data_IF_138054769036
#
_entry.id   IF_138054769036
#
_cell.length_a   1.000
_cell.length_b   1.000
_cell.length_c   1.000
_cell.angle_alpha   90.00
_cell.angle_beta   90.00
_cell.angle_gamma   90.00
#
_symmetry.space_group_name_H-M   'P 1'
#
loop_
_entity.id
_entity.type
_entity.pdbx_description
1 polymer ?
#
# COMPACT_ATOMS: atom_id res chain seq x y z
N UNK A 1 -2.31 -11.05 -14.71
CA UNK A 1 -3.35 -11.15 -13.66
C UNK A 1 -2.50 -10.10 -12.78
N UNK A 2 -3.15 -9.32 -11.57
CA UNK A 2 -2.59 -8.77 -10.19
C UNK A 2 -3.14 -8.83 -9.40
N UNK A 3 -3.06 -9.74 -8.18
CA UNK A 3 -3.43 -10.19 -6.69
C UNK A 3 -3.00 -9.53 -5.97
N UNK A 4 -3.79 -8.32 -4.86
CA UNK A 4 -3.29 -8.07 -4.07
C UNK A 4 -3.65 -8.44 -2.86
N UNK A 5 -3.23 -9.09 -1.91
CA UNK A 5 -2.93 -9.76 -0.49
C UNK A 5 -2.85 -9.02 0.71
N UNK A 6 -3.93 -8.59 1.78
CA UNK A 6 -4.42 -7.98 2.48
C UNK A 6 -4.60 -9.14 3.70
N UNK A 7 -3.58 -9.51 4.67
CA UNK A 7 -3.33 -10.21 5.73
C UNK A 7 -4.09 -9.40 6.59
N UNK A 8 -4.37 -8.10 6.90
CA UNK A 8 -4.94 -7.27 8.09
C UNK A 8 -5.78 -6.13 7.57
N UNK A 9 -7.03 -6.25 6.98
CA UNK A 9 -7.78 -5.65 6.45
C UNK A 9 -8.90 -5.20 7.73
N UNK A 10 -9.53 -3.86 7.12
CA UNK A 10 -10.09 -3.11 8.61
C UNK A 10 -11.51 -2.29 7.89
N UNK A 11 -12.50 -1.96 8.48
CA UNK A 11 -13.25 -0.96 8.15
C UNK A 11 -12.48 0.24 9.04
N UNK A 12 -12.11 0.53 8.20
CA UNK A 12 -12.04 2.41 8.58
C UNK A 12 -13.07 3.57 8.86
N UNK A 13 -13.36 3.81 10.49
CA UNK A 13 -14.24 4.54 10.73
C UNK A 13 -13.37 6.23 10.59
N UNK A 14 -13.84 7.00 9.89
CA UNK A 14 -13.68 8.32 9.70
C UNK A 14 -14.75 9.68 10.61
N UNK A 15 -14.19 9.61 11.73
CA UNK A 15 -14.81 10.73 12.62
C UNK A 15 -14.51 12.38 12.36
N UNK A 16 -14.97 13.04 12.32
CA UNK A 16 -15.16 15.02 12.39
C UNK A 16 -15.84 15.14 13.24
N UNK A 17 -15.35 15.95 14.04
CA UNK A 17 -15.40 16.48 15.53
C UNK A 17 -14.94 18.34 15.69
N UNK A 18 -15.54 18.82 16.60
CA UNK A 18 -15.54 19.86 16.82
C UNK A 18 -14.15 20.04 18.17
N UNK A 19 -14.21 19.36 19.06
CA UNK A 19 -12.96 19.47 19.41
C UNK A 19 -13.38 18.03 20.73
N UNK A 20 -12.04 17.17 20.84
CA UNK A 20 -11.47 15.94 21.66
C UNK A 20 -11.67 15.99 22.83
N UNK A 21 -12.65 15.84 23.56
CA UNK A 21 -12.50 16.12 24.86
C UNK A 21 -12.68 14.52 25.80
N UNK A 22 -11.57 14.39 26.16
CA UNK A 22 -11.06 13.15 27.03
C UNK A 22 -11.85 13.20 28.48
N UNK A 23 -12.40 11.73 28.26
CA UNK A 23 -13.34 11.93 29.58
C UNK A 23 -14.50 12.58 29.74
N UNK A 24 -15.27 12.76 28.74
CA UNK A 24 -16.24 13.11 28.16
C UNK A 24 -17.43 12.95 27.38
N UNK A 25 -18.61 12.96 27.36
CA UNK A 25 -19.23 12.89 25.90
C UNK A 25 -18.83 13.68 25.12
N UNK A 26 -18.52 12.96 23.53
CA UNK A 26 -18.31 13.94 22.67
C UNK A 26 -19.13 13.63 21.33
N UNK A 27 -19.67 14.61 20.75
CA UNK A 27 -20.84 14.41 19.63
C UNK A 27 -20.03 14.84 18.00
N UNK A 28 -19.84 13.80 17.58
CA UNK A 28 -19.69 13.94 15.99
C UNK A 28 -20.28 14.75 15.06
N UNK A 29 -19.67 15.49 14.39
CA UNK A 29 -20.15 16.43 13.67
C UNK A 29 -20.63 15.45 11.81
N UNK A 30 -19.51 14.51 11.16
CA UNK A 30 -19.96 13.34 10.48
C UNK A 30 -19.47 12.79 11.01
N UNK A 31 -19.85 11.02 9.93
CA UNK A 31 -19.02 9.94 9.86
C UNK A 31 -18.92 9.87 8.84
N UNK A 32 -17.84 8.59 8.21
CA UNK A 32 -17.95 7.84 7.17
C UNK A 32 -17.46 6.46 7.30
N UNK A 33 -17.13 5.36 6.64
CA UNK A 33 -16.37 4.23 6.81
C UNK A 33 -16.34 4.15 5.27
N UNK A 34 -14.84 3.33 5.49
CA UNK A 34 -14.37 2.94 4.20
C UNK A 34 -13.87 1.60 4.44
N UNK A 35 -13.57 0.95 3.07
CA UNK A 35 -12.61 -0.39 3.60
C UNK A 35 -11.19 0.37 3.89
N UNK A 36 -10.07 -0.70 4.87
CA UNK A 36 -8.94 0.13 5.00
C UNK A 36 -8.86 -1.25 5.03
N UNK A 37 -6.68 -0.78 4.49
CA UNK A 37 -5.85 -2.08 3.98
C UNK A 37 -5.17 -1.39 3.10
N UNK A 38 -3.62 -1.53 2.61
CA UNK A 38 -2.77 -0.85 1.99
C UNK A 38 -3.08 -1.79 0.46
N UNK A 39 -2.92 -2.48 0.70
CA UNK A 39 -3.06 -3.64 -0.49
C UNK A 39 -5.03 -4.02 -1.28
N UNK A 40 -5.61 -3.53 -0.55
CA UNK A 40 -6.81 -3.09 -0.89
C UNK A 40 -7.15 -1.73 -1.79
N UNK A 41 -6.04 -1.37 -0.87
CA UNK A 41 -6.55 0.71 -1.58
C UNK A 41 -5.52 0.40 -3.16
N UNK A 42 -5.03 -0.10 -3.13
CA UNK A 42 -4.13 -0.33 -4.32
C UNK A 42 -5.49 -1.41 -5.26
N UNK A 43 -5.66 -1.96 -4.85
CA UNK A 43 -7.08 -3.02 -5.87
C UNK A 43 -8.25 -1.46 -6.42
N UNK A 44 -8.53 -0.86 -5.55
CA UNK A 44 -9.33 -0.13 -5.65
C UNK A 44 -8.86 1.24 -6.95
N UNK A 45 -7.56 1.58 -6.83
CA UNK A 45 -7.15 2.64 -7.48
C UNK A 45 -6.70 1.92 -9.02
N UNK A 46 -6.45 0.45 -8.89
CA UNK A 46 -6.22 -0.20 -10.34
C UNK A 46 -7.41 -0.49 -11.13
N UNK A 47 -8.74 -0.62 -10.44
CA UNK A 47 -9.66 -0.42 -10.77
C UNK A 47 -10.53 0.97 -11.03
N UNK A 48 -10.12 2.02 -10.63
CA UNK A 48 -10.28 3.57 -11.37
C UNK A 48 -9.58 3.67 -12.96
N UNK A 49 -8.48 2.90 -12.33
CA UNK A 49 -7.59 3.01 -13.90
C UNK A 49 -8.03 2.17 -14.92
N UNK A 50 -9.51 1.13 -14.44
CA UNK A 50 -9.27 0.36 -15.26
C UNK A 50 -8.76 -1.19 -15.35
N UNK A 51 -7.51 -1.33 -14.45
CA UNK A 51 -6.97 -2.44 -14.31
C UNK A 51 -7.18 -3.64 -13.48
N UNK A 52 -7.63 -4.47 -14.10
CA UNK A 52 -8.66 -5.34 -13.26
C UNK A 52 -7.41 -6.48 -12.44
N UNK A 53 -7.79 -6.57 -11.13
CA UNK A 53 -7.06 -6.60 -10.16
C UNK A 53 -8.30 -8.39 -8.69
N UNK A 54 -7.52 -9.30 -8.58
CA UNK A 54 -7.79 -9.63 -7.30
C UNK A 54 -7.49 -9.49 -6.36
N UNK A 55 -9.00 -9.04 -5.07
CA UNK A 55 -8.47 -8.96 -3.66
C UNK A 55 -8.14 -10.35 -2.85
N UNK A 56 -7.41 -10.46 -2.33
CA UNK A 56 -7.51 -11.58 -1.20
C UNK A 56 -7.28 -11.36 0.11
N UNK A 57 -6.47 -12.57 0.93
CA UNK A 57 -6.35 -12.22 2.63
C UNK A 57 -7.27 -13.05 3.51
N UNK A 58 -7.49 -12.07 3.93
CA UNK A 58 -8.70 -13.01 5.42
C UNK A 58 -9.25 -11.65 5.97
N UNK A 59 -10.83 -12.70 5.62
CA UNK A 59 -12.04 -11.80 5.92
C UNK A 59 -13.01 -12.50 7.06
N UNK A 60 -13.16 -11.53 7.74
CA UNK A 60 -14.66 -12.27 8.89
C UNK A 60 -15.87 -11.00 9.69
N UNK A 61 -16.38 -11.87 9.43
CA UNK A 61 -17.85 -11.08 10.72
C UNK A 61 -18.43 -10.18 9.76
N UNK A 62 -19.36 -8.92 10.34
CA UNK A 62 -19.72 -7.93 9.39
C UNK A 62 -19.18 -7.14 8.70
N UNK A 63 -17.51 -7.01 9.44
CA UNK A 63 -16.65 -6.21 8.79
C UNK A 63 -15.91 -6.68 7.30
N UNK A 64 -15.23 -8.69 7.41
CA UNK A 64 -15.60 -9.27 6.15
C UNK A 64 -16.71 -8.84 4.78
N UNK A 65 -17.83 -8.73 5.90
CA UNK A 65 -18.78 -9.24 4.72
C UNK A 65 -18.37 -7.70 4.21
N UNK A 66 -18.84 -6.44 5.18
CA UNK A 66 -18.22 -5.09 4.39
C UNK A 66 -17.79 -4.31 3.26
N UNK A 67 -16.33 -5.52 3.74
CA UNK A 67 -15.56 -5.31 2.68
C UNK A 67 -15.50 -5.35 1.05
N UNK A 68 -15.80 -6.82 1.05
CA UNK A 68 -16.43 -7.66 0.35
C UNK A 68 -17.19 -6.88 -0.78
N UNK A 69 -18.40 -6.55 0.04
CA UNK A 69 -19.58 -5.80 -0.79
C UNK A 69 -18.93 -4.72 -1.15
N UNK A 70 -18.29 -3.52 -0.37
CA UNK A 70 -17.80 -2.77 -0.83
C UNK A 70 -16.98 -2.60 -2.75
N UNK A 71 -15.68 -3.48 -2.72
CA UNK A 71 -14.90 -4.10 -3.38
C UNK A 71 -15.99 -4.53 -4.56
N UNK A 72 -16.96 -5.45 -4.48
CA UNK A 72 -17.87 -6.30 -5.20
C UNK A 72 -18.52 -4.70 -6.10
N UNK A 73 -18.79 -3.71 -5.61
CA UNK A 73 -19.51 -2.75 -5.63
C UNK A 73 -18.59 -1.55 -7.22
N UNK A 74 -17.27 -1.75 -6.29
CA UNK A 74 -15.93 -1.06 -7.09
C UNK A 74 -15.67 -1.70 -8.41
N UNK A 75 -16.20 -2.78 -8.68
CA UNK A 75 -16.25 -4.09 -9.59
C UNK A 75 -14.75 -4.71 -9.55
N UNK A 76 -14.49 -5.24 -8.30
CA UNK A 76 -13.02 -5.77 -8.20
C UNK A 76 -13.30 -6.91 -7.33
N UNK A 77 -12.99 -8.22 -8.43
CA UNK A 77 -12.98 -9.55 -8.05
C UNK A 77 -11.89 -9.97 -6.80
N UNK A 78 -13.11 -10.88 -5.49
CA UNK A 78 -12.13 -10.87 -4.76
C UNK A 78 -12.11 -12.87 -4.37
N UNK A 79 -11.04 -12.81 -3.49
CA UNK A 79 -11.10 -14.60 -3.54
C UNK A 79 -10.25 -14.45 -2.22
N UNK A 80 -11.16 -13.97 -0.82
CA UNK A 80 -10.79 -14.04 0.25
C UNK A 80 -10.87 -15.41 1.20
N UNK A 81 -9.68 -15.48 1.70
CA UNK A 81 -10.02 -16.98 3.13
C UNK A 81 -11.24 -16.36 3.90
N UNK A 82 -12.16 -17.13 4.32
CA UNK A 82 -13.04 -16.90 5.56
C UNK A 82 -12.44 -17.11 7.13
N UNK A 83 -12.24 -16.34 7.75
CA UNK A 83 -11.68 -16.70 8.89
C UNK A 83 -12.61 -16.35 9.64
N UNK A 84 -12.12 -17.24 10.98
CA UNK A 84 -13.82 -17.34 11.96
C UNK A 84 -14.12 -16.29 13.39
N UNK A 85 -12.65 -15.06 13.20
CA UNK A 85 -12.88 -13.97 13.84
C UNK A 85 -13.59 -13.26 12.92
N UNK A 86 -13.63 -11.96 13.57
CA UNK A 86 -14.00 -10.58 13.09
C UNK A 86 -12.74 -9.14 12.66
N UNK A 87 -12.65 -9.15 11.51
CA UNK A 87 -11.60 -8.03 11.08
C UNK A 87 -11.85 -6.67 11.77
N UNK A 88 -10.80 -6.36 11.81
CA UNK A 88 -10.80 -4.94 12.85
C UNK A 88 -11.65 -4.00 12.71
N UNK A 89 -12.02 -2.71 12.92
CA UNK A 89 -11.90 -1.40 12.99
C UNK A 89 -11.18 -0.45 13.51
N UNK A 90 -10.80 0.19 12.47
CA UNK A 90 -9.82 1.26 12.42
C UNK A 90 -10.67 2.69 13.22
N UNK A 91 -10.30 3.87 13.93
CA UNK A 91 -10.97 5.10 13.85
C UNK A 91 -10.00 5.99 13.46
N UNK A 92 -10.39 7.17 12.89
CA UNK A 92 -9.57 7.90 12.43
C UNK A 92 -10.56 9.63 12.98
N UNK A 93 -9.86 10.10 13.88
CA UNK A 93 -10.67 11.31 14.15
C UNK A 93 -10.04 12.40 13.81
N UNK A 94 -10.78 13.34 13.41
CA UNK A 94 -10.28 14.99 12.68
C UNK A 94 -10.79 16.00 13.36
N UNK A 95 -9.98 16.65 13.83
CA UNK A 95 -9.52 18.06 14.57
C UNK A 95 -9.48 18.87 14.82
N UNK A 96 -9.72 19.57 14.19
CA UNK A 96 -9.16 21.26 13.57
C UNK A 96 -8.24 21.14 12.55
N UNK A 97 -8.15 20.23 11.80
CA UNK A 97 -7.31 19.84 10.69
C UNK A 97 -6.63 18.88 11.21
N UNK A 98 -6.43 17.93 12.06
CA UNK A 98 -5.10 17.23 13.15
C UNK A 98 -6.29 16.11 13.02
N UNK A 99 -5.16 15.08 12.47
CA UNK A 99 -5.61 13.59 12.42
C UNK A 99 -5.34 12.96 13.67
N UNK A 100 -6.23 12.64 14.36
CA UNK A 100 -5.57 11.09 15.70
C UNK A 100 -6.35 9.55 15.10
N UNK A 101 -5.37 9.04 15.17
CA UNK A 101 -5.71 7.22 14.83
C UNK A 101 -5.53 6.54 16.02
N UNK A 102 -6.64 5.52 15.98
CA UNK A 102 -6.54 4.63 16.93
C UNK A 102 -6.71 3.39 16.18
N UNK A 103 -5.35 2.62 16.19
CA UNK A 103 -5.31 1.43 15.08
C UNK A 103 -5.38 0.13 15.99
N UNK A 104 -6.54 -0.29 15.31
CA UNK A 104 -6.48 -2.24 15.81
C UNK A 104 -5.44 -3.41 16.16
N UNK A 105 -5.65 -4.07 16.59
CA UNK A 105 -4.25 -5.24 16.37
C UNK A 105 -4.42 -5.86 15.28
N UNK A 106 -5.68 -6.08 15.12
CA UNK A 106 -6.46 -7.44 14.55
C UNK A 106 -6.57 -8.53 14.87
N UNK A 107 -7.34 -9.52 14.60
CA UNK A 107 -7.61 -11.16 15.15
C UNK A 107 -6.50 -11.88 14.88
N UNK A 108 -6.31 -13.09 15.75
CA UNK A 108 -5.53 -14.09 15.70
C UNK A 108 -5.83 -14.68 14.32
N UNK A 109 -5.40 -15.07 13.36
CA UNK A 109 -5.18 -16.01 12.68
C UNK A 109 -5.01 -17.37 12.57
N UNK A 110 -5.98 -18.57 12.49
CA UNK A 110 -5.55 -19.69 12.65
C UNK A 110 -4.62 -20.19 11.55
N UNK A 111 -3.78 -21.20 11.83
CA UNK A 111 -2.47 -22.05 11.27
C UNK A 111 -3.61 -22.84 9.40
N UNK A 112 -4.65 -22.89 9.92
CA UNK A 112 -5.25 -23.57 8.44
C UNK A 112 -6.05 -22.53 7.86
N UNK A 113 -5.95 -21.45 8.34
CA UNK A 113 -6.53 -20.25 7.44
C UNK A 113 -5.56 -19.74 6.65
N UNK A 114 -4.28 -19.75 7.43
CA UNK A 114 -3.02 -19.49 6.46
C UNK A 114 -2.74 -20.26 5.19
N UNK A 115 -3.18 -21.67 5.81
CA UNK A 115 -2.48 -22.59 4.66
C UNK A 115 -3.46 -22.74 3.43
N UNK A 116 -4.73 -22.49 3.56
CA UNK A 116 -5.70 -22.11 2.38
C UNK A 116 -5.33 -20.73 1.71
N UNK A 117 -4.76 -19.54 2.07
CA UNK A 117 -3.81 -18.41 1.63
C UNK A 117 -3.10 -19.09 1.05
N UNK A 118 -2.17 -19.59 1.22
CA UNK A 118 -0.98 -20.31 0.76
C UNK A 118 -1.36 -21.28 -0.30
N UNK A 119 -2.24 -22.19 -0.02
CA UNK A 119 -2.93 -23.07 -1.34
C UNK A 119 -3.51 -22.40 -2.98
N UNK A 120 -4.02 -21.49 -2.18
CA UNK A 120 -4.31 -20.35 -3.10
C UNK A 120 -3.21 -19.66 -3.62
N UNK A 121 -2.59 -19.40 -2.96
CA UNK A 121 -1.54 -18.09 -3.99
C UNK A 121 -0.54 -19.24 -4.68
N UNK A 122 -0.70 -20.98 -4.36
CA UNK A 122 -0.04 -21.63 -5.39
C UNK A 122 -0.28 -21.73 -6.78
N UNK A 123 -1.19 -21.00 -7.13
CA UNK A 123 -2.12 -21.52 -8.23
C UNK A 123 -1.61 -20.30 -9.32
N UNK A 124 -1.24 -19.11 -8.39
CA UNK A 124 -0.39 -18.09 -9.83
C UNK A 124 0.34 -18.47 -10.50
N UNK A 125 0.86 -18.03 -11.72
CA UNK A 125 1.37 -18.54 -12.88
C UNK A 125 2.24 -17.23 -12.77
N UNK A 126 3.49 -17.64 -14.39
CA UNK A 126 4.53 -16.39 -14.84
C UNK A 126 3.00 -15.48 -15.41
N UNK A 127 3.93 -14.18 -15.16
CA UNK A 127 3.27 -12.81 -16.14
C UNK A 127 2.35 -12.61 -14.93
N UNK A 128 2.07 -13.42 -13.73
CA UNK A 128 0.95 -12.79 -12.78
C UNK A 128 1.92 -11.81 -11.77
N UNK A 129 1.23 -10.89 -11.40
CA UNK A 129 1.98 -10.08 -10.20
C UNK A 129 1.32 -10.12 -8.71
N UNK A 130 1.95 -10.17 -7.73
CA UNK A 130 0.86 -9.90 -6.34
C UNK A 130 1.64 -9.14 -5.36
N UNK A 131 0.44 -8.56 -5.01
CA UNK A 131 0.69 -7.20 -4.02
C UNK A 131 0.79 -7.51 -2.45
N UNK A 132 2.02 -7.96 -2.02
CA UNK A 132 1.91 -7.83 -0.64
C UNK A 132 2.13 -6.39 0.30
N UNK A 133 1.22 -5.88 1.01
CA UNK A 133 0.51 -4.72 2.30
C UNK A 133 0.08 -4.52 3.08
N UNK A 134 0.37 -3.87 3.84
CA UNK A 134 0.15 -3.52 5.08
C UNK A 134 0.64 -4.73 6.39
N UNK A 135 0.02 -4.74 7.52
CA UNK A 135 0.29 -5.10 8.87
C UNK A 135 0.09 -6.74 8.73
N UNK A 136 0.93 -7.15 9.31
CA UNK A 136 0.39 -8.88 9.67
C UNK A 136 -0.36 -8.63 11.32
N UNK A 137 -1.40 -9.41 11.17
CA UNK A 137 -2.16 -9.57 12.58
C UNK A 137 -1.45 -10.47 13.30
N UNK A 138 -1.96 -10.65 14.62
CA UNK A 138 -1.25 -11.81 15.26
C UNK A 138 -1.74 -13.48 14.95
N UNK A 139 -0.96 -14.33 14.62
CA UNK A 139 -1.30 -15.89 14.06
C UNK A 139 -1.02 -16.79 15.18
N UNK A 140 -1.70 -18.07 15.29
CA UNK A 140 -0.84 -18.60 15.71
C UNK A 140 0.30 -19.21 15.62
N UNK A 141 0.61 -19.81 16.29
CA UNK A 141 2.40 -20.60 16.86
C UNK A 141 3.56 -20.09 15.90
N UNK A 142 3.32 -18.37 16.16
CA UNK A 142 4.29 -17.59 15.61
C UNK A 142 4.19 -17.60 14.28
N UNK A 143 3.42 -17.87 13.46
CA UNK A 143 3.48 -17.54 12.00
C UNK A 143 3.77 -16.82 11.32
N UNK A 144 3.22 -15.41 11.98
CA UNK A 144 3.37 -13.98 11.66
C UNK A 144 4.99 -13.23 11.71
N UNK A 145 6.11 -14.51 12.02
CA UNK A 145 7.12 -13.35 11.72
C UNK A 145 8.12 -13.75 10.43
N UNK A 146 7.16 -14.69 9.65
CA UNK A 146 7.76 -15.60 8.25
C UNK A 146 6.87 -15.39 7.61
N UNK A 147 5.50 -14.99 7.09
CA UNK A 147 4.78 -15.31 6.85
C UNK A 147 4.82 -14.74 5.33
N UNK A 148 4.73 -13.42 4.99
CA UNK A 148 5.23 -12.89 4.09
C UNK A 148 6.37 -13.41 3.53
N UNK A 149 7.73 -14.17 3.67
CA UNK A 149 8.58 -15.08 3.08
C UNK A 149 7.97 -16.36 2.60
N UNK A 150 7.11 -16.98 3.14
CA UNK A 150 6.06 -18.14 3.16
C UNK A 150 5.49 -17.65 1.51
N UNK A 151 4.70 -16.56 2.17
CA UNK A 151 4.01 -16.45 0.77
C UNK A 151 4.07 -15.96 -0.58
N UNK A 152 5.40 -15.54 -0.40
CA UNK A 152 6.29 -14.88 -1.52
C UNK A 152 7.08 -16.02 -2.60
N UNK A 153 7.36 -16.81 -1.22
CA UNK A 153 8.26 -18.04 -1.54
C UNK A 153 8.12 -19.28 -2.55
N UNK A 154 6.39 -19.36 -2.52
CA UNK A 154 5.17 -19.82 -2.91
C UNK A 154 4.94 -19.19 -3.95
N UNK A 155 4.79 -18.23 -4.19
CA UNK A 155 4.35 -17.69 -5.60
C UNK A 155 5.25 -17.17 -6.32
N UNK A 156 6.79 -17.31 -6.25
CA UNK A 156 8.08 -16.75 -6.80
C UNK A 156 8.17 -18.67 -7.56
N UNK A 157 8.01 -19.06 -6.83
CA UNK A 157 8.27 -20.44 -6.96
C UNK A 157 7.40 -21.19 -8.23
N UNK A 158 6.43 -19.93 -8.89
CA UNK A 158 5.51 -20.52 -10.20
C UNK A 158 5.70 -19.48 -11.00
N UNK A 159 6.64 -18.55 -10.70
CA UNK A 159 7.30 -17.86 -11.57
C UNK A 159 6.48 -16.27 -11.53
N UNK A 160 5.47 -15.86 -10.70
CA UNK A 160 4.71 -14.50 -10.17
C UNK A 160 5.97 -13.57 -9.98
N UNK A 161 6.19 -12.45 -10.06
CA UNK A 161 6.51 -11.10 -10.03
C UNK A 161 5.78 -10.98 -8.46
N UNK A 162 6.23 -10.14 -7.66
CA UNK A 162 5.76 -9.34 -6.53
C UNK A 162 6.07 -7.88 -6.04
N UNK A 163 5.28 -7.26 -5.62
CA UNK A 163 5.34 -5.64 -4.72
C UNK A 163 5.74 -5.94 -3.68
N UNK A 164 6.48 -5.51 -2.50
CA UNK A 164 6.27 -5.09 -1.25
C UNK A 164 6.15 -4.23 -0.48
N UNK A 165 4.65 -3.44 0.18
CA UNK A 165 4.79 -2.57 0.84
C UNK A 165 4.32 -3.29 2.30
N UNK A 166 5.81 -3.52 2.71
CA UNK A 166 5.33 -4.40 4.59
C UNK A 166 6.10 -3.43 4.78
N UNK A 167 5.97 -3.95 6.66
CA UNK A 167 6.69 -3.04 7.30
C UNK A 167 8.26 -3.70 7.30
N UNK A 168 9.05 -2.38 8.09
CA UNK A 168 10.85 -2.14 7.88
C UNK A 168 10.68 -3.27 8.63
N UNK A 169 10.75 -4.27 9.52
CA UNK A 169 10.94 -5.56 9.67
C UNK A 169 11.38 -6.68 9.02
N UNK A 170 10.42 -6.89 7.67
CA UNK A 170 10.25 -8.19 6.90
C UNK A 170 10.69 -7.38 5.77
N UNK A 171 10.91 -5.98 5.55
CA UNK A 171 11.59 -5.40 4.02
C UNK A 171 12.31 -6.01 3.62
N UNK A 172 13.59 -6.35 4.36
CA UNK A 172 15.05 -6.72 3.88
C UNK A 172 15.01 -8.44 3.28
N UNK A 173 14.02 -8.94 4.21
CA UNK A 173 13.85 -10.52 3.54
C UNK A 173 13.08 -10.51 2.71
N UNK A 174 12.19 -9.26 2.08
CA UNK A 174 11.57 -9.70 1.04
C UNK A 174 12.24 -8.83 0.15
N UNK A 175 13.15 -8.30 0.15
CA UNK A 175 14.21 -7.79 -0.46
C UNK A 175 15.14 -8.34 -1.32
N UNK A 176 15.36 -9.35 -0.64
CA UNK A 176 16.39 -10.75 -1.18
C UNK A 176 15.67 -11.72 -1.77
N UNK A 177 14.17 -11.92 -1.66
CA UNK A 177 13.10 -12.70 -2.84
C UNK A 177 13.48 -11.99 -3.88
N UNK A 178 13.75 -10.64 -4.51
CA UNK A 178 14.24 -10.13 -5.51
C UNK A 178 12.73 -9.59 -6.31
N UNK A 179 11.94 -8.84 -5.64
CA UNK A 179 10.67 -7.84 -5.87
C UNK A 179 11.06 -7.26 -7.09
N UNK A 180 9.87 -6.79 -7.40
CA UNK A 180 9.55 -6.16 -9.06
C UNK A 180 9.92 -4.89 -8.51
N UNK A 181 9.06 -4.34 -6.91
CA UNK A 181 9.25 -2.68 -6.87
C UNK A 181 8.85 -3.32 -4.92
N UNK A 182 9.69 -2.02 -4.09
CA UNK A 182 9.53 -2.22 -2.60
C UNK A 182 9.41 -0.28 -3.17
N UNK A 183 8.05 -0.24 -2.18
CA UNK A 183 8.37 1.52 -1.51
C UNK A 183 8.52 1.75 -0.03
N UNK A 184 9.51 1.59 0.83
CA UNK A 184 9.84 2.00 1.53
C UNK A 184 9.70 3.88 1.80
N UNK A 185 9.31 4.07 2.96
CA UNK A 185 9.32 5.80 3.24
C UNK A 185 10.84 6.38 3.66
N UNK A 186 11.15 7.41 4.11
CA UNK A 186 12.36 7.57 4.69
C UNK A 186 12.14 7.09 6.41
N UNK A 187 11.46 6.87 6.41
CA UNK A 187 11.28 6.47 8.21
C UNK A 187 12.08 5.13 8.26
N UNK A 188 11.04 4.48 7.37
CA UNK A 188 11.53 2.71 7.22
C UNK A 188 13.06 2.81 6.53
N UNK A 189 13.64 3.75 5.87
CA UNK A 189 15.61 3.59 5.15
C UNK A 189 15.87 3.88 6.77
N UNK A 190 15.78 4.64 7.71
CA UNK A 190 16.66 5.24 8.48
C UNK A 190 16.55 3.92 9.82
N UNK A 191 14.72 3.01 10.00
CA UNK A 191 15.10 1.81 10.65
C UNK A 191 15.70 0.81 10.40
N UNK A 192 15.36 0.55 8.80
CA UNK A 192 16.15 -0.45 8.26
C UNK A 192 17.42 -0.89 8.53
N UNK A 193 18.37 0.79 8.14
CA UNK A 193 19.51 0.85 7.95
C UNK A 193 19.82 1.15 9.25
N UNK A 194 19.63 1.61 10.38
CA UNK A 194 20.12 2.02 11.79
C UNK A 194 20.53 3.49 11.24
N UNK A 195 20.45 4.34 10.73
CA UNK A 195 20.89 5.96 10.29
C UNK A 195 19.78 6.57 10.62
N UNK A 196 20.36 7.29 10.81
CA UNK A 196 19.75 9.31 10.95
C UNK A 196 20.08 10.27 9.26
N UNK A 197 19.52 10.37 8.83
CA UNK A 197 19.46 11.11 7.56
C UNK A 197 18.85 12.29 7.42
N UNK A 198 19.50 13.44 7.30
CA UNK A 198 18.97 14.97 7.53
C UNK A 198 18.79 15.54 6.28
N UNK A 199 19.51 15.18 5.01
CA UNK A 199 19.28 15.75 3.68
C UNK A 199 18.45 14.35 2.37
N UNK A 200 18.05 14.79 1.60
CA UNK A 200 17.49 14.15 1.02
C UNK A 200 18.19 12.88 0.01
N UNK A 201 19.31 13.90 -0.74
CA UNK A 201 20.47 13.01 -1.24
C UNK A 201 21.22 12.12 -0.34
N UNK A 202 21.14 12.25 0.87
CA UNK A 202 22.01 10.78 1.50
C UNK A 202 21.10 9.78 1.48
N UNK A 203 20.16 9.24 0.91
CA UNK A 203 19.02 8.42 1.00
C UNK A 203 19.82 7.71 -0.37
N UNK A 204 20.69 8.37 -1.26
CA UNK A 204 20.78 7.58 -2.67
C UNK A 204 21.71 6.28 -2.69
N UNK A 205 22.56 5.72 -1.59
CA UNK A 205 22.89 5.16 -1.37
C UNK A 205 22.21 4.20 -0.99
N UNK A 206 21.49 4.20 -0.03
CA UNK A 206 20.41 3.22 0.70
C UNK A 206 19.30 2.85 -0.36
N UNK A 207 18.57 3.43 -1.38
CA UNK A 207 17.70 2.89 -2.79
C UNK A 207 18.75 2.49 -3.40
N UNK A 208 19.87 2.46 -3.38
CA UNK A 208 20.93 1.70 -4.67
C UNK A 208 20.87 0.79 -3.87
N UNK A 209 21.89 1.00 -2.39
CA UNK A 209 21.67 -0.60 -2.02
C UNK A 209 20.80 -1.98 -2.21
N UNK A 210 19.20 -1.32 -1.86
CA UNK A 210 18.24 -2.00 -2.02
C UNK A 210 18.24 -2.64 -3.21
N UNK A 211 18.43 -2.10 -4.63
CA UNK A 211 18.48 -1.92 -5.46
C UNK A 211 19.59 -3.41 -6.08
N UNK A 212 20.61 -3.43 -5.64
CA UNK A 212 22.18 -4.23 -5.49
C UNK A 212 21.61 -5.73 -4.32
N UNK A 213 20.80 -5.52 -3.34
CA UNK A 213 20.11 -6.83 -2.97
C UNK A 213 19.36 -7.62 -3.72
N UNK A 214 18.57 -7.10 -4.79
CA UNK A 214 17.67 -7.67 -5.23
C UNK A 214 16.42 -7.09 -5.84
N UNK A 215 16.06 -5.90 -5.54
CA UNK A 215 14.42 -5.35 -5.87
C UNK A 215 14.87 -4.76 -7.07
N UNK A 216 14.27 -4.57 -7.58
CA UNK A 216 14.42 -4.62 -9.51
C UNK A 216 14.18 -2.94 -9.46
N UNK A 217 13.51 -2.87 -8.58
CA UNK A 217 12.71 -1.32 -8.38
C UNK A 217 12.55 -0.68 -7.12
N UNK A 218 13.04 0.42 -7.07
CA UNK A 218 13.09 0.74 -5.42
C UNK A 218 12.04 2.45 -5.34
N UNK A 219 11.15 2.90 -4.71
CA UNK A 219 10.53 4.01 -4.78
C UNK A 219 10.36 4.55 -2.93
N UNK A 220 11.58 5.58 -3.07
CA UNK A 220 11.66 6.17 -1.04
C UNK A 220 10.85 7.31 -1.00
N UNK A 221 9.20 7.08 -0.50
CA UNK A 221 9.07 8.68 -0.42
C UNK A 221 8.99 9.52 0.99
N UNK A 222 8.95 10.54 0.38
CA UNK A 222 9.11 11.70 1.73
C UNK A 222 8.28 12.42 2.13
N UNK A 223 6.87 11.68 1.79
CA UNK A 223 5.83 12.79 2.11
C UNK A 223 5.17 13.83 1.00
N UNK A 224 5.26 15.44 1.83
CA UNK A 224 4.74 16.22 1.29
C UNK A 224 6.50 16.73 0.04
N UNK A 225 7.46 16.20 0.47
CA UNK A 225 8.75 16.43 -0.13
C UNK A 225 8.93 15.66 -1.43
N UNK A 226 7.76 14.94 -1.80
CA UNK A 226 8.23 14.27 -3.19
C UNK A 226 8.72 12.84 -3.04
N UNK A 227 9.58 12.39 -3.74
CA UNK A 227 9.91 10.96 -3.97
C UNK A 227 11.41 10.68 -4.48
N UNK A 228 11.83 9.50 -4.47
CA UNK A 228 12.97 9.08 -5.40
C UNK A 228 12.78 7.65 -5.57
N UNK A 229 13.21 7.96 -7.20
CA UNK A 229 13.17 6.22 -7.82
C UNK A 229 14.35 5.90 -8.17
N UNK A 230 14.51 4.44 -8.03
CA UNK A 230 15.92 3.78 -8.16
C UNK A 230 15.46 2.64 -8.86
N UNK A 231 16.52 2.49 -10.20
CA UNK A 231 16.84 1.73 -11.33
C UNK A 231 18.01 0.87 -11.01
N UNK A 232 18.67 -0.20 -11.66
CA UNK A 232 19.51 -0.58 -11.64
C UNK A 232 20.82 0.36 -11.80
N UNK A 233 20.98 1.12 -13.00
CA UNK A 233 21.49 1.78 -13.47
C UNK A 233 20.87 3.52 -13.18
N UNK A 234 19.86 3.74 -12.82
CA UNK A 234 19.74 5.46 -12.89
C UNK A 234 18.85 5.74 -11.40
N UNK A 235 19.22 7.28 -11.27
CA UNK A 235 18.60 7.93 -10.16
C UNK A 235 17.84 8.55 -10.58
N UNK A 236 16.38 8.85 -10.18
CA UNK A 236 15.47 10.08 -10.64
C UNK A 236 14.72 10.65 -9.33
N UNK A 237 14.37 11.87 -9.41
CA UNK A 237 13.50 12.18 -8.25
C UNK A 237 12.48 12.71 -8.46
N UNK A 238 11.04 13.16 -7.93
CA UNK A 238 9.98 14.13 -8.44
C UNK A 238 10.03 15.00 -7.08
N UNK A 239 9.78 16.23 -7.27
CA UNK A 239 9.11 17.52 -7.00
C UNK A 239 7.48 16.49 -6.14
N UNK A 240 6.63 17.62 -5.56
CA UNK A 240 5.69 17.56 -4.78
C UNK A 240 5.03 18.18 -6.02
N UNK A 241 4.06 18.14 -7.02
CA UNK A 241 3.11 18.43 -7.47
C UNK A 241 2.63 19.95 -6.58
N UNK A 242 2.97 21.34 -7.62
CA UNK A 242 2.58 22.87 -6.97
C UNK A 242 1.55 22.79 -7.66
N UNK A 243 0.38 23.03 -6.92
CA UNK A 243 -1.14 23.62 -7.69
C UNK A 243 -1.77 23.55 -6.30
N UNK A 244 -3.58 24.93 -6.43
CA UNK A 244 -3.28 25.34 -5.89
C UNK A 244 -4.71 24.62 -4.73
N UNK A 245 -4.62 23.38 -4.90
CA UNK A 245 -5.66 22.50 -4.10
C UNK A 245 -5.08 22.30 -2.90
N UNK A 246 -5.77 22.26 -1.86
CA UNK A 246 -5.53 21.83 -0.81
C UNK A 246 -5.14 20.26 -0.35
N UNK A 247 -4.42 19.96 0.59
CA UNK A 247 -4.05 18.34 0.72
C UNK A 247 -5.27 18.35 2.14
N UNK A 248 -5.92 17.13 1.57
CA UNK A 248 -6.95 16.94 2.61
C UNK A 248 -6.48 15.17 3.17
N UNK A 249 -6.27 14.39 2.13
CA UNK A 249 -6.03 13.66 2.80
C UNK A 249 -4.47 12.54 2.78
N UNK A 250 -3.77 12.12 3.94
CA UNK A 250 -2.36 11.72 3.57
C UNK A 250 -2.01 10.13 4.15
N UNK A 251 -3.48 9.24 4.07
CA UNK A 251 -3.05 7.91 4.28
C UNK A 251 -2.74 7.37 3.10
N UNK A 252 -3.69 7.15 2.12
CA UNK A 252 -3.80 6.22 1.01
C UNK A 252 -3.06 6.57 -0.29
N UNK A 253 -2.07 7.96 -0.19
CA UNK A 253 -1.23 8.45 -0.81
C UNK A 253 -0.24 7.06 -1.10
N UNK A 254 0.61 6.65 -0.37
CA UNK A 254 1.15 5.57 -0.36
C UNK A 254 0.97 4.42 -0.99
N UNK A 255 -0.07 3.96 -1.09
CA UNK A 255 -0.81 2.60 -1.90
C UNK A 255 -1.03 3.38 -3.38
N UNK A 256 -1.78 4.54 -3.60
CA UNK A 256 -1.71 5.48 -4.94
C UNK A 256 -0.30 5.25 -5.40
N UNK A 257 0.47 5.07 -4.99
CA UNK A 257 1.72 5.26 -5.41
C UNK A 257 2.14 4.37 -6.40
N UNK A 258 1.83 3.26 -5.37
CA UNK A 258 1.87 1.43 -5.76
C UNK A 258 1.39 1.20 -7.10
N UNK A 259 -0.21 1.52 -6.62
CA UNK A 259 -1.06 1.66 -7.70
C UNK A 259 -0.81 1.83 -9.23
N UNK A 260 -0.26 3.50 -9.12
CA UNK A 260 0.27 3.99 -10.32
C UNK A 260 0.98 3.60 -11.04
N UNK A 261 2.61 3.33 -10.02
CA UNK A 261 3.70 2.28 -10.95
C UNK A 261 3.14 1.17 -11.33
N UNK A 262 2.46 0.23 -10.84
CA UNK A 262 2.20 -1.19 -10.98
C UNK A 262 1.33 -1.23 -12.50
N UNK A 263 0.29 -0.37 -12.26
CA UNK A 263 -0.62 -0.31 -13.68
C UNK A 263 -0.02 0.15 -15.02
N UNK A 264 0.75 1.29 -14.52
CA UNK A 264 1.89 1.37 -15.92
C UNK A 264 2.99 0.49 -16.40
N UNK A 265 3.41 -0.11 -15.63
CA UNK A 265 4.58 -0.77 -15.38
C UNK A 265 4.61 -2.53 -16.22
N UNK A 266 3.74 -3.23 -15.84
CA UNK A 266 2.78 -4.06 -16.13
C UNK A 266 1.71 -3.78 -17.93
N UNK A 267 1.58 -2.97 -18.17
CA UNK A 267 1.08 -2.19 -19.71
C UNK A 267 2.15 -1.58 -20.82
N UNK A 268 2.72 -1.30 -20.21
CA UNK A 268 3.43 -0.16 -20.99
C UNK A 268 5.52 -0.71 -20.95
N UNK A 269 5.55 -1.11 -20.06
CA UNK A 269 7.14 -1.75 -19.26
C UNK A 269 7.82 -0.46 -19.39
N UNK A 270 7.31 0.84 -19.37
CA UNK A 270 8.20 2.03 -19.31
C UNK A 270 8.67 2.45 -18.07
N UNK A 271 9.79 2.04 -16.64
CA UNK A 271 9.81 2.37 -15.54
C UNK A 271 9.83 4.15 -15.50
N UNK A 272 10.13 4.83 -15.75
CA UNK A 272 9.89 6.22 -15.99
C UNK A 272 8.63 6.63 -15.68
N UNK A 273 7.90 6.19 -17.07
CA UNK A 273 6.39 6.79 -16.90
C UNK A 273 5.93 6.05 -16.07
N UNK A 274 5.60 4.81 -15.29
CA UNK A 274 5.13 4.19 -14.13
C UNK A 274 5.76 5.02 -13.27
N UNK A 275 6.72 5.37 -13.02
CA UNK A 275 7.11 6.68 -11.77
C UNK A 275 6.37 7.85 -11.88
N UNK A 276 6.30 7.82 -13.10
CA UNK A 276 5.64 9.42 -13.14
C UNK A 276 3.59 9.44 -12.67
N UNK A 277 3.74 8.15 -13.24
CA UNK A 277 1.67 7.83 -13.11
C UNK A 277 1.84 7.77 -11.55
N UNK A 278 2.87 6.76 -10.71
CA UNK A 278 2.95 6.66 -9.81
C UNK A 278 2.86 8.13 -8.93
N UNK A 279 3.74 9.41 -9.27
CA UNK A 279 3.60 10.52 -8.29
C UNK A 279 2.44 11.31 -8.69
N UNK A 280 1.67 11.13 -10.09
CA UNK A 280 0.35 11.20 -9.99
C UNK A 280 -0.74 11.15 -9.27
N UNK A 281 -0.68 9.68 -9.07
CA UNK A 281 -1.64 8.59 -8.26
C UNK A 281 -1.18 9.38 -6.62
N UNK A 282 -0.86 9.27 -6.53
CA UNK A 282 -0.58 10.04 -4.92
C UNK A 282 -0.84 11.11 -4.80
N UNK A 283 -0.40 12.44 -5.67
CA UNK A 283 -0.89 13.90 -5.73
C UNK A 283 -1.97 14.10 -5.68
N UNK A 284 -3.02 13.14 -6.22
CA UNK A 284 -4.38 13.21 -7.47
C UNK A 284 -4.71 12.85 -5.44
N UNK A 285 -4.59 11.78 -4.86
CA UNK A 285 -5.27 10.78 -4.30
C UNK A 285 -4.71 11.90 -2.65
N UNK A 286 -3.61 12.81 -2.38
CA UNK A 286 -4.02 13.49 -1.93
C UNK A 286 -4.95 14.69 -1.60
N UNK A 287 -6.11 14.92 -2.68
CA UNK A 287 -6.48 16.15 -3.19
C UNK A 287 -7.93 15.96 -2.75
N UNK A 288 -8.00 14.51 -2.34
CA UNK A 288 -10.06 13.77 -2.32
C UNK A 288 -9.80 12.98 -1.06
N UNK A 289 -11.08 12.69 -0.43
CA UNK A 289 -11.36 12.56 0.72
C UNK A 289 -11.11 11.02 0.78
N UNK A 290 -10.95 10.38 -0.15
CA UNK A 290 -11.01 8.63 -0.16
C UNK A 290 -9.36 8.58 -1.03
N UNK A 291 -10.23 7.80 -2.46
CA UNK A 291 -9.28 7.54 -3.64
C UNK A 291 -9.40 8.07 -4.59
N UNK A 292 -8.28 8.92 -5.68
CA UNK A 292 -8.60 9.44 -6.79
C UNK A 292 -9.24 8.39 -7.84
N UNK A 293 -9.91 9.12 -8.71
CA UNK A 293 -10.30 8.67 -9.76
C UNK A 293 -9.57 8.96 -10.97
N UNK A 294 -9.59 8.12 -11.92
CA UNK A 294 -8.69 7.62 -12.99
C UNK A 294 -8.71 9.01 -13.83
N UNK A 295 -9.54 10.31 -13.88
CA UNK A 295 -9.82 11.48 -14.68
C UNK A 295 -8.76 12.17 -13.37
N UNK A 296 -9.38 12.13 -12.34
CA UNK A 296 -8.18 13.39 -11.17
C UNK A 296 -7.10 12.83 -11.42
N UNK A 297 -6.66 11.82 -11.87
CA UNK A 297 -4.98 11.07 -11.92
C UNK A 297 -4.58 11.53 -13.15
N UNK A 298 -5.22 11.73 -14.20
CA UNK A 298 -4.90 11.94 -15.18
C UNK A 298 -4.33 13.59 -15.32
N UNK A 299 -5.47 14.47 -14.81
CA UNK A 299 -5.16 16.08 -15.16
C UNK A 299 -3.99 16.24 -14.11
N UNK A 300 -3.94 15.42 -13.16
CA UNK A 300 -2.13 15.68 -12.30
C UNK A 300 -0.96 15.49 -12.80
N UNK A 301 -1.42 14.27 -14.01
CA UNK A 301 -0.47 13.85 -14.80
C UNK A 301 0.56 14.53 -15.36
N UNK A 302 -0.41 15.47 -16.24
CA UNK A 302 0.69 16.64 -17.07
C UNK A 302 0.96 17.55 -16.17
N UNK A 303 1.20 17.47 -14.54
CA UNK A 303 1.80 18.61 -13.58
C UNK A 303 3.32 17.97 -13.19
N UNK A 304 3.35 16.74 -13.45
CA UNK A 304 4.35 15.63 -12.54
C UNK A 304 6.05 16.45 -13.31
N UNK A 305 6.62 16.60 -12.55
CA UNK A 305 8.00 16.27 -13.26
C UNK A 305 8.92 15.72 -12.78
N UNK A 306 9.90 15.00 -13.29
CA UNK A 306 11.04 13.97 -13.17
C UNK A 306 11.98 14.54 -13.18
N UNK A 307 12.60 14.65 -12.88
CA UNK A 307 14.50 14.72 -12.58
C UNK A 307 14.88 13.50 -12.86
N UNK A 308 16.36 13.52 -13.60
CA UNK A 308 16.93 12.51 -13.70
C UNK A 308 18.55 12.81 -12.65
N UNK A 309 19.11 12.27 -11.50
CA UNK A 309 19.90 12.46 -10.35
C UNK A 309 21.18 12.08 -11.15
N UNK A 310 21.06 10.85 -11.55
CA UNK A 310 22.26 9.89 -12.29
C UNK A 310 22.04 8.86 -13.08
#
# INVERSE_FOLDING_TARGET
MIYTVTLNPSIDLFVELKNLNLGQQNDILAERSLPGGKALNVSRILSSLRIPTIATGFVGGFQGEFITDWLTKENISTNFVKMKNHNRTNIKIFENKQETMINFPGPTIQSDEVDELVYYLSRVREGDTIIFGGSVPPMEDGLDNDIYTRLVSVATANGADFVADVPARYLLDMVKQKPLLVKPNGEDIEEIFNVRIENKEDYIPYGKKLVEMGAKYVIISFGASGSMFFTKDEVYQSKTVEDDKEIINTVACRDAMIAGFLGTIVRDGDPVESYRMSVASASATARVLDLATRDEIMDILSLVEIEKLQ
#
